data_IF_037941462914
#
_entry.id   IF_037941462914
#
_cell.length_a   1.000
_cell.length_b   1.000
_cell.length_c   1.000
_cell.angle_alpha   90.00
_cell.angle_beta   90.00
_cell.angle_gamma   90.00
#
_symmetry.space_group_name_H-M   'P 1'
#
loop_
_entity.id
_entity.type
_entity.pdbx_description
1 polymer ?
#
# COMPACT_ATOMS: atom_id res chain seq x y z
N UNK A 1 4.11 36.68 -51.72
CA UNK A 1 3.48 35.11 -51.95
C UNK A 1 4.12 33.80 -51.38
N UNK A 2 5.17 33.97 -50.80
CA UNK A 2 5.92 32.91 -50.01
C UNK A 2 5.72 32.55 -48.43
N UNK A 3 5.04 33.36 -48.25
CA UNK A 3 4.84 33.66 -46.58
C UNK A 3 3.77 32.73 -46.36
N UNK A 4 2.24 32.91 -47.30
CA UNK A 4 0.81 32.58 -47.28
C UNK A 4 1.41 30.44 -47.45
N UNK A 5 2.21 29.89 -47.85
CA UNK A 5 2.37 28.85 -48.54
C UNK A 5 3.17 27.54 -47.46
N UNK A 6 3.62 28.43 -46.35
CA UNK A 6 4.16 27.82 -45.48
C UNK A 6 3.04 27.99 -44.37
N UNK A 7 2.35 28.75 -44.10
CA UNK A 7 1.48 28.75 -42.76
C UNK A 7 -0.01 27.67 -43.51
N UNK A 8 -0.04 27.24 -44.63
CA UNK A 8 -0.89 26.04 -45.37
C UNK A 8 0.05 24.40 -45.27
N UNK A 9 1.48 24.48 -44.81
CA UNK A 9 1.46 23.11 -45.16
C UNK A 9 2.17 22.84 -43.55
N UNK A 10 2.05 23.71 -42.32
CA UNK A 10 2.19 23.83 -41.10
C UNK A 10 0.94 23.18 -40.64
N UNK A 11 0.04 23.78 -41.16
CA UNK A 11 -1.69 23.26 -40.92
C UNK A 11 -1.96 22.17 -41.23
N UNK A 12 -1.60 21.54 -42.07
CA UNK A 12 -1.54 20.22 -42.95
C UNK A 12 -0.82 19.20 -41.98
N UNK A 13 0.49 19.21 -41.65
CA UNK A 13 1.52 18.72 -41.02
C UNK A 13 0.71 18.33 -39.42
N UNK A 14 0.08 19.71 -38.93
CA UNK A 14 -0.25 19.03 -37.49
C UNK A 14 -1.66 18.38 -37.90
N UNK A 15 -2.33 18.40 -38.95
CA UNK A 15 -3.30 17.74 -38.75
C UNK A 15 -3.52 16.50 -39.47
N UNK A 16 -2.40 15.84 -40.11
CA UNK A 16 -2.14 14.60 -39.93
C UNK A 16 -1.04 14.10 -39.17
N UNK A 17 -0.09 14.72 -38.22
CA UNK A 17 0.21 14.10 -37.07
C UNK A 17 -0.73 14.01 -35.67
N UNK A 18 -1.68 14.67 -35.42
CA UNK A 18 -2.94 14.27 -34.52
C UNK A 18 -3.90 13.74 -35.26
N UNK A 19 -3.71 13.23 -36.50
CA UNK A 19 -5.04 12.21 -36.80
C UNK A 19 -4.09 10.94 -36.59
N UNK A 20 -2.45 10.59 -36.86
CA UNK A 20 -1.85 9.64 -36.61
C UNK A 20 -1.78 9.40 -35.89
N UNK A 21 -1.42 10.11 -34.63
CA UNK A 21 -1.45 9.65 -33.01
C UNK A 21 -3.05 9.54 -32.63
N UNK A 22 -3.97 10.45 -32.80
CA UNK A 22 -5.26 9.25 -32.33
C UNK A 22 -5.75 8.21 -33.42
N UNK A 23 -5.56 7.55 -34.59
CA UNK A 23 -5.59 6.54 -34.61
C UNK A 23 -4.81 5.60 -34.17
N UNK A 24 -3.24 5.51 -33.98
CA UNK A 24 -2.17 4.78 -33.25
C UNK A 24 -3.28 4.78 -31.65
N UNK A 25 -3.42 5.68 -31.43
CA UNK A 25 -3.99 5.62 -29.68
C UNK A 25 -5.29 4.49 -30.05
N UNK A 26 -6.40 4.91 -30.91
CA UNK A 26 -7.03 4.06 -30.75
C UNK A 26 -6.96 2.90 -31.21
N UNK A 27 -6.00 2.75 -31.70
CA UNK A 27 -5.56 1.04 -32.32
C UNK A 27 -4.95 0.21 -31.31
N UNK A 28 -4.30 1.29 -29.98
CA UNK A 28 -3.74 0.66 -29.40
C UNK A 28 -4.80 0.24 -28.07
N UNK A 29 -5.76 1.30 -28.02
CA UNK A 29 -6.91 0.92 -27.17
C UNK A 29 -7.45 -0.18 -27.62
N UNK A 30 -7.75 -0.71 -29.14
CA UNK A 30 -8.69 -1.54 -29.59
C UNK A 30 -7.83 -3.04 -29.28
N UNK A 31 -6.62 -2.67 -29.31
CA UNK A 31 -5.66 -4.11 -29.61
C UNK A 31 -5.54 -4.14 -27.21
N UNK A 32 -5.41 -3.45 -26.73
CA UNK A 32 -5.90 -3.36 -25.26
C UNK A 32 -6.97 -4.21 -24.68
N UNK A 33 -8.68 -3.74 -25.72
CA UNK A 33 -9.77 -4.52 -25.96
C UNK A 33 -9.64 -6.07 -26.16
N UNK A 34 -8.62 -6.99 -25.74
CA UNK A 34 -8.71 -8.22 -25.72
C UNK A 34 -9.77 -8.62 -24.96
N UNK A 35 -10.71 -9.40 -25.98
CA UNK A 35 -12.46 -9.28 -25.30
C UNK A 35 -11.22 -10.99 -23.95
N UNK A 36 -10.96 -10.05 -23.03
CA UNK A 36 -11.32 -11.14 -21.24
C UNK A 36 -12.61 -11.50 -21.50
N UNK A 37 -12.99 -13.10 -21.37
CA UNK A 37 -14.43 -13.33 -20.99
C UNK A 37 -14.76 -12.42 -19.71
N UNK A 38 -16.50 -12.08 -19.80
CA UNK A 38 -16.97 -11.45 -19.27
C UNK A 38 -16.90 -12.11 -17.70
N UNK A 39 -15.79 -12.20 -16.89
CA UNK A 39 -15.48 -13.06 -15.57
C UNK A 39 -16.50 -12.45 -14.24
N UNK A 40 -17.41 -12.87 -14.42
CA UNK A 40 -18.65 -12.56 -13.19
C UNK A 40 -18.12 -13.34 -12.09
N UNK A 41 -17.96 -12.23 -11.03
CA UNK A 41 -17.14 -12.77 -9.68
C UNK A 41 -17.98 -13.37 -8.96
N UNK A 42 -17.69 -14.69 -8.73
CA UNK A 42 -18.90 -15.48 -7.66
C UNK A 42 -18.40 -15.34 -6.45
N UNK A 43 -18.86 -14.67 -5.94
CA UNK A 43 -18.86 -14.13 -3.90
C UNK A 43 -19.24 -15.29 -3.00
N UNK A 44 -20.07 -16.35 -3.74
CA UNK A 44 -20.81 -17.58 -2.83
C UNK A 44 -19.71 -18.72 -3.24
N UNK A 45 -19.15 -18.80 -4.33
CA UNK A 45 -18.10 -20.11 -4.73
C UNK A 45 -17.22 -20.22 -4.11
N UNK A 46 -15.91 -21.19 -4.45
CA UNK A 46 -14.77 -21.17 -3.82
C UNK A 46 -14.07 -19.95 -3.70
N UNK A 47 -13.93 -19.66 -2.59
CA UNK A 47 -13.10 -18.30 -2.10
C UNK A 47 -11.26 -18.35 -2.95
N UNK A 48 -10.88 -19.39 -3.36
CA UNK A 48 -9.03 -19.67 -4.17
C UNK A 48 -9.79 -19.21 -5.71
N UNK A 49 -11.17 -19.73 -5.92
CA UNK A 49 -11.84 -19.25 -7.63
C UNK A 49 -11.89 -17.67 -7.46
N UNK A 50 -12.40 -17.26 -6.60
CA UNK A 50 -12.84 -15.92 -6.31
C UNK A 50 -11.47 -15.24 -6.57
N UNK A 51 -10.15 -15.73 -5.57
CA UNK A 51 -9.19 -14.72 -5.98
C UNK A 51 -8.46 -15.03 -7.40
N UNK A 52 -8.19 -16.17 -7.92
CA UNK A 52 -8.13 -16.11 -8.93
C UNK A 52 -8.87 -15.66 -10.26
N UNK A 53 -10.32 -15.04 -9.95
CA UNK A 53 -11.14 -14.02 -10.77
C UNK A 53 -10.61 -12.49 -10.53
N UNK A 54 -10.12 -12.33 -9.09
CA UNK A 54 -9.80 -10.98 -8.73
C UNK A 54 -8.53 -10.71 -9.65
N UNK A 55 -8.16 -11.60 -9.62
CA UNK A 55 -6.19 -12.16 -10.23
C UNK A 55 -6.32 -11.26 -11.58
N UNK A 56 -7.17 -12.02 -12.55
CA UNK A 56 -6.89 -11.80 -13.59
C UNK A 56 -7.53 -11.02 -14.22
N UNK A 57 -8.57 -10.20 -13.29
CA UNK A 57 -8.50 -8.78 -13.37
C UNK A 57 -7.56 -8.10 -13.42
N UNK A 58 -6.59 -6.99 -14.80
CA UNK A 58 -5.40 -6.47 -14.52
C UNK A 58 -5.94 -4.99 -14.15
N UNK A 59 -5.78 -4.73 -12.50
CA UNK A 59 -5.75 -3.26 -11.83
C UNK A 59 -5.00 -2.60 -10.92
N UNK A 60 -3.35 -1.83 -12.32
CA UNK A 60 -2.53 -1.56 -11.90
C UNK A 60 -3.11 -0.74 -11.18
N UNK A 61 -2.48 0.25 -10.39
CA UNK A 61 -2.88 1.69 -9.38
C UNK A 61 -3.39 2.85 -10.64
N UNK A 62 -4.53 3.60 -10.53
CA UNK A 62 -5.01 4.19 -11.39
C UNK A 62 -6.04 3.55 -12.49
N UNK A 63 -6.04 2.46 -12.86
CA UNK A 63 -6.73 1.45 -13.81
C UNK A 63 -7.37 0.61 -13.48
N UNK A 64 -8.15 1.12 -11.70
CA UNK A 64 -8.93 0.26 -11.01
C UNK A 64 -9.81 -0.48 -11.78
N UNK A 65 -10.85 0.79 -12.21
CA UNK A 65 -12.21 0.83 -12.62
C UNK A 65 -12.85 -0.25 -12.89
N UNK A 66 -12.12 -1.06 -14.03
CA UNK A 66 -12.97 -2.30 -14.46
C UNK A 66 -13.23 -3.39 -12.85
N UNK A 67 -12.28 -3.43 -12.27
CA UNK A 67 -12.56 -4.33 -11.29
C UNK A 67 -13.57 -3.90 -10.27
N UNK A 68 -13.37 -2.29 -10.21
CA UNK A 68 -14.23 -1.75 -9.29
C UNK A 68 -15.72 -2.26 -9.57
N UNK A 69 -15.97 -1.95 -11.24
CA UNK A 69 -17.08 -2.12 -11.95
C UNK A 69 -17.72 -3.83 -11.65
N UNK A 70 -16.94 -4.85 -11.41
CA UNK A 70 -17.14 -5.97 -10.84
C UNK A 70 -17.48 -6.18 -9.66
N UNK A 71 -16.81 -5.70 -8.80
CA UNK A 71 -16.99 -6.04 -7.37
C UNK A 71 -18.53 -5.23 -7.12
N UNK A 72 -18.76 -4.09 -7.56
CA UNK A 72 -19.64 -3.23 -7.00
C UNK A 72 -21.09 -4.14 -7.79
N UNK A 73 -20.79 -4.53 -9.25
CA UNK A 73 -21.88 -5.66 -9.48
C UNK A 73 -22.20 -6.81 -8.82
N UNK A 74 -21.22 -7.61 -9.00
CA UNK A 74 -21.35 -8.81 -7.72
C UNK A 74 -21.88 -8.72 -5.98
N UNK A 75 -21.20 -7.41 -5.53
CA UNK A 75 -21.75 -6.86 -4.24
C UNK A 75 -23.19 -6.84 -4.34
N UNK A 76 -23.63 -6.19 -5.43
CA UNK A 76 -25.06 -5.66 -5.22
C UNK A 76 -26.34 -6.87 -5.49
N UNK A 77 -25.87 -8.22 -6.49
CA UNK A 77 -26.18 -8.93 -6.91
C UNK A 77 -26.21 -10.39 -5.93
N UNK A 78 -25.15 -10.08 -4.98
CA UNK A 78 -25.09 -11.83 -4.05
C UNK A 78 -25.07 -11.16 -2.72
N UNK A 79 -25.42 -10.07 -2.43
CA UNK A 79 -25.38 -9.66 -0.92
C UNK A 79 -26.26 -9.34 -0.56
N UNK A 80 -27.50 -10.12 0.64
CA UNK A 80 -28.96 -9.41 0.96
C UNK A 80 -28.52 -8.38 1.99
N UNK A 81 -29.10 -7.44 2.26
CA UNK A 81 -28.71 -6.06 3.53
C UNK A 81 -27.65 -5.65 3.42
N UNK A 82 -27.17 -5.29 2.15
CA UNK A 82 -25.70 -4.64 2.21
C UNK A 82 -26.88 -3.05 1.37
N UNK A 83 -26.70 -2.15 2.05
CA UNK A 83 -26.27 -0.53 1.01
C UNK A 83 -25.08 -0.52 0.67
N UNK A 84 -24.99 -0.70 -0.71
CA UNK A 84 -23.30 -0.66 -1.90
C UNK A 84 -23.83 0.61 -2.46
N UNK A 85 -22.18 1.40 -2.30
CA UNK A 85 -21.98 3.06 -2.96
C UNK A 85 -20.97 2.62 -3.36
N UNK A 86 -20.65 3.66 -4.66
CA UNK A 86 -19.14 3.54 -5.35
C UNK A 86 -19.14 5.40 -4.80
N UNK A 87 -17.44 5.36 -4.91
CA UNK A 87 -16.57 6.58 -4.83
C UNK A 87 -15.59 6.50 -5.27
N UNK A 88 -15.31 7.21 -6.45
CA UNK A 88 -14.21 6.90 -7.55
C UNK A 88 -14.42 5.03 -8.06
N UNK A 89 -13.04 5.02 -7.80
CA UNK A 89 -12.87 3.22 -7.96
C UNK A 89 -12.79 2.68 -6.85
N UNK A 90 -12.95 3.19 -5.84
CA UNK A 90 -13.51 2.50 -4.47
C UNK A 90 -15.33 1.96 -4.08
N UNK A 91 -15.27 0.69 -4.01
CA UNK A 91 -16.72 0.09 -3.66
C UNK A 91 -16.61 -0.21 -1.94
N UNK A 92 -18.16 0.31 -1.37
CA UNK A 92 -18.08 0.90 -0.25
C UNK A 92 -19.65 -0.36 0.00
N UNK A 93 -19.79 -1.27 0.83
CA UNK A 93 -20.69 -1.97 1.29
C UNK A 93 -20.98 -2.28 2.32
N UNK A 94 -22.34 -2.10 2.92
CA UNK A 94 -22.30 -2.44 4.98
C UNK A 94 -24.01 -2.46 5.22
N UNK A 95 -24.21 -3.25 6.37
CA UNK A 95 -25.30 -3.94 6.68
C UNK A 95 -25.96 -2.66 7.57
N UNK A 96 -26.83 -2.89 8.19
CA UNK A 96 -27.76 -1.99 9.38
C UNK A 96 -28.62 -2.80 10.02
N UNK A 97 -28.27 -3.73 10.60
CA UNK A 97 -29.08 -5.01 11.54
C UNK A 97 -29.13 -4.45 12.65
N UNK A 98 -28.19 -3.37 13.40
CA UNK A 98 -28.77 -2.80 14.64
C UNK A 98 -27.79 -3.58 15.99
N UNK A 99 -26.52 -4.29 15.03
CA UNK A 99 -25.94 -4.83 15.57
C UNK A 99 -25.25 -4.55 16.92
N UNK A 100 -24.72 -5.07 18.25
CA UNK A 100 -23.97 -4.30 19.33
C UNK A 100 -22.93 -3.90 19.14
N UNK A 101 -22.23 -4.12 17.55
CA UNK A 101 -20.68 -3.58 17.21
C UNK A 101 -20.68 -3.37 15.83
N UNK A 102 -19.70 -2.84 14.89
CA UNK A 102 -19.63 -2.73 13.61
C UNK A 102 -17.61 -3.01 13.31
N UNK A 103 -17.93 -4.67 12.39
CA UNK A 103 -16.78 -4.66 11.87
C UNK A 103 -16.70 -4.01 10.40
N UNK A 104 -15.18 -3.56 10.35
CA UNK A 104 -14.92 -2.78 8.80
C UNK A 104 -13.78 -3.90 7.85
N UNK A 105 -14.20 -4.22 6.92
CA UNK A 105 -12.91 -4.93 6.76
C UNK A 105 -12.56 -4.10 5.28
N UNK A 106 -11.38 -3.87 5.11
CA UNK A 106 -10.94 -3.07 3.88
C UNK A 106 -9.81 -4.13 2.92
N UNK A 107 -9.51 -3.86 2.40
CA UNK A 107 -8.60 -3.83 0.96
C UNK A 107 -8.81 -3.26 -0.58
N UNK A 108 -7.62 -3.32 -0.54
CA UNK A 108 -7.30 -2.38 -1.87
C UNK A 108 -7.11 -3.24 -3.47
N UNK A 109 -8.06 -2.29 -4.50
CA UNK A 109 -7.87 -3.28 -5.89
C UNK A 109 -7.22 -2.75 -6.59
N UNK A 110 -6.10 -1.99 -6.06
CA UNK A 110 -4.90 -1.84 -6.88
C UNK A 110 -3.71 -2.60 -6.94
N UNK A 111 -3.00 -3.03 -7.85
CA UNK A 111 -1.38 -4.14 -7.95
C UNK A 111 -0.37 -2.62 -8.33
N UNK A 112 0.78 -3.01 -7.54
CA UNK A 112 1.47 -2.76 -8.22
C UNK A 112 1.79 -3.26 -10.42
N UNK A 113 2.90 -2.86 -11.03
CA UNK A 113 2.72 -2.77 -12.25
C UNK A 113 3.40 -4.10 -12.41
N UNK A 114 1.92 -4.77 -13.43
CA UNK A 114 2.35 -6.38 -13.88
C UNK A 114 3.67 -6.40 -14.61
N UNK A 115 3.97 -7.40 -14.39
CA UNK A 115 5.46 -8.17 -14.33
C UNK A 115 5.74 -9.29 -15.18
N UNK A 116 4.57 -9.62 -16.03
CA UNK A 116 4.21 -10.48 -16.46
C UNK A 116 3.65 -11.87 -15.95
N UNK A 117 3.37 -11.22 -14.70
CA UNK A 117 2.74 -12.82 -13.74
C UNK A 117 1.53 -12.41 -13.88
N UNK A 118 0.67 -12.54 -14.95
CA UNK A 118 -0.78 -12.65 -15.19
C UNK A 118 -0.71 -13.68 -16.88
N UNK A 119 -1.89 -14.33 -17.09
CA UNK A 119 -3.23 -14.66 -15.90
C UNK A 119 -2.57 -15.57 -14.54
N UNK A 120 -3.51 -15.47 -13.77
CA UNK A 120 -3.24 -16.67 -12.60
C UNK A 120 -3.21 -17.82 -13.11
N UNK A 121 -2.60 -18.65 -12.11
CA UNK A 121 -1.86 -20.08 -12.03
C UNK A 121 -1.79 -21.00 -11.12
N UNK A 122 -2.52 -22.19 -10.99
CA UNK A 122 -3.10 -22.32 -9.59
C UNK A 122 -1.58 -23.64 -10.30
N UNK A 123 -0.60 -23.95 -8.84
CA UNK A 123 0.80 -24.69 -9.12
C UNK A 123 0.76 -25.10 -7.80
N UNK A 124 1.14 -26.40 -7.64
CA UNK A 124 1.89 -27.40 -5.91
C UNK A 124 0.96 -26.76 -4.41
N UNK A 125 -0.40 -26.17 -5.27
CA UNK A 125 -0.95 -25.71 -4.08
C UNK A 125 -1.03 -24.21 -3.45
N UNK A 126 -0.17 -23.57 -4.68
CA UNK A 126 -0.15 -22.27 -4.23
C UNK A 126 -1.01 -21.83 -5.60
N UNK A 127 -2.00 -20.18 -5.38
CA UNK A 127 -2.08 -19.67 -6.62
C UNK A 127 -0.63 -18.32 -7.32
N UNK A 128 -0.19 -18.99 -8.06
CA UNK A 128 1.09 -17.45 -8.49
C UNK A 128 -0.21 -16.22 -9.41
N UNK A 129 0.30 -15.05 -9.08
CA UNK A 129 -0.20 -13.92 -9.63
C UNK A 129 -0.07 -12.53 -9.14
N UNK A 130 -0.04 -11.53 -9.88
CA UNK A 130 -0.02 -10.06 -9.70
C UNK A 130 -1.14 -10.10 -8.37
N UNK A 131 -0.30 -9.80 -7.71
CA UNK A 131 -2.23 -9.50 -6.67
C UNK A 131 -2.54 -10.22 -5.75
N UNK A 132 -1.41 -12.03 -6.21
CA UNK A 132 -2.00 -12.82 -5.03
C UNK A 132 -1.95 -12.37 -3.45
N UNK A 133 -0.88 -12.21 -3.37
CA UNK A 133 -0.72 -11.90 -1.68
C UNK A 133 -0.63 -10.91 -1.14
N UNK A 134 -0.92 -9.69 -2.02
CA UNK A 134 -0.87 -7.85 -2.09
C UNK A 134 -1.63 -7.37 -3.03
N UNK A 135 -3.07 -7.37 -2.52
CA UNK A 135 -3.71 -8.06 -1.70
C UNK A 135 -5.28 -8.93 -2.12
N UNK A 136 -5.17 -8.84 -3.29
CA UNK A 136 -6.19 -9.77 -3.56
C UNK A 136 -7.40 -10.83 -3.56
N UNK A 137 -6.05 -11.77 -2.17
CA UNK A 137 -6.29 -13.04 -1.60
C UNK A 137 -7.27 -12.55 -0.60
N UNK A 138 -6.93 -11.18 -0.11
CA UNK A 138 -7.67 -10.74 1.50
C UNK A 138 -8.48 -10.25 0.82
N UNK A 139 -8.92 -9.64 -0.03
CA UNK A 139 -10.24 -8.88 -0.85
C UNK A 139 -10.96 -10.27 -1.14
N UNK A 140 -10.54 -11.16 -1.72
CA UNK A 140 -11.60 -12.60 -1.75
C UNK A 140 -12.18 -13.19 -0.83
N UNK A 141 -11.17 -13.01 0.65
CA UNK A 141 -12.06 -13.38 1.68
C UNK A 141 -12.80 -12.51 2.33
N UNK A 142 -12.72 -11.65 1.89
CA UNK A 142 -13.82 -10.18 2.61
C UNK A 142 -14.98 -9.96 1.78
N UNK A 143 -14.98 -10.10 0.76
CA UNK A 143 -15.78 -10.50 -0.70
C UNK A 143 -16.97 -11.64 -0.16
N UNK A 144 -16.12 -12.71 -0.01
CA UNK A 144 -17.04 -14.03 0.23
C UNK A 144 -17.55 -14.10 1.48
N UNK A 145 -17.19 -13.69 2.39
CA UNK A 145 -17.79 -13.49 3.71
C UNK A 145 -18.78 -12.57 3.95
N UNK A 146 -19.07 -11.66 2.81
CA UNK A 146 -19.94 -10.88 2.89
C UNK A 146 -21.13 -11.19 2.11
N UNK A 147 -20.85 -12.03 1.53
CA UNK A 147 -22.04 -12.33 0.73
C UNK A 147 -22.62 -14.47 1.63
N UNK A 148 -21.54 -15.34 2.38
CA UNK A 148 -21.73 -16.35 3.00
C UNK A 148 -21.91 -16.16 4.51
N UNK A 149 -21.80 -15.02 5.36
CA UNK A 149 -22.13 -15.13 6.60
C UNK A 149 -23.57 -14.98 6.75
N UNK A 150 -24.75 -15.48 6.38
CA UNK A 150 -26.30 -14.73 6.69
C UNK A 150 -26.58 -14.03 7.86
N UNK A 151 -25.82 -14.54 9.29
CA UNK A 151 -26.33 -13.91 10.50
C UNK A 151 -25.12 -13.72 11.28
N UNK A 152 -24.54 -12.37 10.73
CA UNK A 152 -23.60 -11.67 11.50
C UNK A 152 -23.55 -11.27 12.94
N UNK A 153 -22.78 -11.73 13.76
CA UNK A 153 -22.99 -11.01 15.41
C UNK A 153 -22.79 -9.64 15.31
N UNK A 154 -21.90 -8.97 14.56
CA UNK A 154 -21.76 -7.84 14.10
C UNK A 154 -22.14 -7.19 13.07
N UNK A 155 -22.63 -5.51 13.13
CA UNK A 155 -22.39 -4.96 11.60
C UNK A 155 -21.25 -5.44 10.93
N UNK A 156 -21.81 -4.88 9.55
CA UNK A 156 -20.29 -5.42 8.66
C UNK A 156 -20.68 -3.76 7.40
N UNK A 157 -19.36 -3.28 7.29
CA UNK A 157 -18.87 -2.71 6.59
C UNK A 157 -17.48 -3.37 5.63
N UNK A 158 -17.79 -3.24 4.54
CA UNK A 158 -16.82 -3.90 3.58
C UNK A 158 -16.51 -2.50 2.86
N UNK A 159 -15.36 -2.10 2.60
CA UNK A 159 -14.34 -0.93 1.73
C UNK A 159 -13.14 -1.38 0.82
N UNK A 160 -13.46 -1.36 -0.81
CA UNK A 160 -12.48 -2.28 -1.60
C UNK A 160 -12.31 -0.45 -2.12
N UNK A 161 -11.14 -0.37 -2.32
CA UNK A 161 -10.37 0.87 -2.31
C UNK A 161 -9.42 1.10 -3.56
N UNK A 162 -8.83 2.17 -4.07
CA UNK A 162 -8.10 2.38 -5.17
C UNK A 162 -6.99 3.05 -4.30
N UNK A 163 -5.70 2.57 -5.37
CA UNK A 163 -4.37 3.68 -5.26
C UNK A 163 -4.04 3.56 -3.78
N UNK A 164 -3.62 2.92 -3.02
CA UNK A 164 -2.99 1.89 -1.62
C UNK A 164 -1.51 2.28 -2.08
N UNK A 165 -1.18 1.46 -3.36
CA UNK A 165 0.42 1.08 -3.66
C UNK A 165 1.08 2.46 -4.03
N UNK A 166 0.27 3.66 -4.11
CA UNK A 166 1.36 4.85 -4.98
C UNK A 166 1.35 5.96 -3.79
N UNK A 167 1.21 7.16 -4.10
CA UNK A 167 1.35 8.35 -3.42
C UNK A 167 -0.26 8.35 -2.21
N UNK A 168 0.55 8.81 -1.37
CA UNK A 168 -0.77 9.04 -0.34
C UNK A 168 -1.75 9.73 -0.78
N UNK A 169 -1.54 11.04 -1.38
CA UNK A 169 -2.47 11.93 -2.23
C UNK A 169 -3.44 11.59 -3.15
N UNK A 170 -3.33 10.13 -3.67
CA UNK A 170 -4.02 9.24 -4.23
C UNK A 170 -4.98 8.25 -3.76
N UNK A 171 -4.71 7.67 -2.44
CA UNK A 171 -4.95 6.63 -1.82
C UNK A 171 -6.79 6.72 -1.84
N UNK A 172 -7.44 6.09 -1.80
CA UNK A 172 -8.91 5.93 -2.08
C UNK A 172 -9.36 5.93 -0.63
N UNK A 173 -8.62 5.14 0.27
CA UNK A 173 -8.88 5.56 1.69
C UNK A 173 -9.37 6.63 2.50
N UNK A 174 -8.13 7.42 2.18
CA UNK A 174 -7.93 8.85 2.30
C UNK A 174 -9.35 9.70 1.34
N UNK A 175 -9.34 9.92 0.60
CA UNK A 175 -10.78 10.06 0.17
C UNK A 175 -11.95 9.73 0.49
N UNK A 176 -12.50 8.61 0.95
CA UNK A 176 -13.50 8.20 1.70
C UNK A 176 -13.32 8.67 2.99
N UNK A 177 -12.21 8.88 3.60
CA UNK A 177 -12.65 9.79 4.73
C UNK A 177 -13.01 11.26 4.97
N UNK A 178 -12.60 11.58 3.77
CA UNK A 178 -12.95 13.37 3.79
C UNK A 178 -14.29 13.00 2.76
N UNK A 179 -14.94 12.90 2.28
CA UNK A 179 -16.24 12.71 1.36
C UNK A 179 -17.22 11.70 2.30
N UNK A 180 -17.32 10.63 2.62
CA UNK A 180 -18.07 9.76 3.10
C UNK A 180 -17.68 9.14 4.67
N UNK A 181 -17.15 10.42 5.61
CA UNK A 181 -16.27 9.89 7.03
C UNK A 181 -17.02 8.69 7.57
N UNK A 182 -18.71 8.72 8.01
CA UNK A 182 -19.44 7.56 8.10
C UNK A 182 -19.79 6.53 7.89
N UNK A 183 -18.83 6.52 6.74
CA UNK A 183 -19.04 4.89 6.39
C UNK A 183 -17.44 4.25 6.84
N UNK A 184 -16.30 4.84 7.46
CA UNK A 184 -15.55 4.38 8.25
C UNK A 184 -15.30 4.37 9.95
N UNK A 185 -16.53 4.90 9.90
CA UNK A 185 -16.86 4.38 11.50
C UNK A 185 -17.21 2.73 11.72
N UNK A 186 -16.40 2.01 12.67
CA UNK A 186 -16.69 0.53 13.17
C UNK A 186 -16.00 1.09 14.43
N UNK A 187 -16.01 -0.33 15.21
CA UNK A 187 -15.25 -0.41 16.51
C UNK A 187 -13.70 -1.54 16.26
N UNK A 188 -13.77 -2.11 14.94
CA UNK A 188 -12.71 -2.05 14.98
C UNK A 188 -12.58 -2.23 12.97
N UNK A 189 -11.06 -2.13 12.76
CA UNK A 189 -10.84 -2.51 11.47
C UNK A 189 -10.25 -3.85 10.76
N UNK A 190 -10.35 -4.28 10.12
CA UNK A 190 -9.28 -5.41 9.15
C UNK A 190 -9.48 -4.94 8.12
N UNK A 191 -7.82 -4.87 7.78
CA UNK A 191 -7.01 -4.63 6.17
C UNK A 191 -6.84 -5.97 6.51
N UNK A 192 -7.05 -6.37 4.78
CA UNK A 192 -7.13 -7.85 4.44
C UNK A 192 -5.00 -8.42 3.68
N UNK A 193 -4.29 -7.05 3.82
CA UNK A 193 -3.13 -6.93 3.86
C UNK A 193 -1.80 -8.63 4.29
N UNK A 194 -1.02 -8.84 3.08
CA UNK A 194 -0.55 -9.95 3.21
C UNK A 194 0.35 -10.18 5.00
N UNK A 195 -0.51 -11.32 5.77
CA UNK A 195 0.09 -11.61 7.25
C UNK A 195 0.91 -13.08 7.13
N UNK A 196 0.49 -13.60 6.07
CA UNK A 196 0.45 -15.25 6.38
C UNK A 196 -0.53 -15.85 7.51
N UNK A 197 -1.50 -15.16 7.40
CA UNK A 197 -2.53 -15.47 8.59
C UNK A 197 -2.70 -15.37 9.80
N UNK A 198 -1.41 -14.43 10.40
CA UNK A 198 -0.94 -14.02 12.11
C UNK A 198 -2.04 -12.51 11.99
N UNK A 199 -2.80 -12.33 13.18
CA UNK A 199 -2.83 -11.02 13.59
C UNK A 199 -1.90 -10.17 13.14
N UNK A 200 -1.41 -9.16 12.75
CA UNK A 200 -0.38 -8.23 12.48
C UNK A 200 -0.94 -6.75 13.04
N UNK A 201 -0.46 -6.14 14.39
CA UNK A 201 -1.44 -5.22 14.89
C UNK A 201 -0.24 -4.03 14.84
N UNK A 202 -0.84 -2.98 14.69
CA UNK A 202 -0.32 -1.50 14.59
C UNK A 202 0.35 -1.34 13.49
N UNK A 203 1.35 -0.33 13.08
CA UNK A 203 2.32 -0.71 12.39
C UNK A 203 3.38 0.64 12.53
N UNK A 204 4.50 0.13 12.09
CA UNK A 204 5.69 1.06 12.47
C UNK A 204 5.26 2.48 11.80
N UNK A 205 5.81 3.58 12.23
CA UNK A 205 6.04 5.08 11.24
C UNK A 205 7.13 5.03 10.34
N UNK A 206 7.07 6.10 9.34
CA UNK A 206 7.82 6.38 8.40
C UNK A 206 8.34 7.59 8.31
N UNK A 207 9.58 7.69 7.91
CA UNK A 207 10.21 9.35 7.75
C UNK A 207 11.20 9.18 6.88
N UNK A 208 11.39 9.95 5.84
CA UNK A 208 12.54 9.78 4.77
C UNK A 208 12.84 11.20 4.97
N UNK A 209 14.60 11.29 4.70
CA UNK A 209 14.95 12.94 4.95
C UNK A 209 16.13 12.81 3.93
N UNK A 210 16.10 13.97 3.67
CA UNK A 210 17.74 14.25 3.04
C UNK A 210 18.73 15.03 3.62
N UNK A 211 19.94 14.40 3.69
CA UNK A 211 20.78 14.88 4.27
C UNK A 211 22.19 15.31 3.11
N UNK A 212 22.29 16.81 3.21
CA UNK A 212 23.00 17.04 2.28
C UNK A 212 24.56 17.80 2.75
N UNK A 213 25.33 17.77 2.04
CA UNK A 213 26.86 18.24 2.43
C UNK A 213 27.18 19.20 1.85
N UNK A 214 27.70 20.75 2.18
CA UNK A 214 28.27 21.50 1.27
C UNK A 214 29.32 21.71 1.37
N UNK A 215 30.22 21.91 0.01
CA UNK A 215 31.60 22.17 -0.30
C UNK A 215 32.37 23.05 -0.84
N UNK A 216 33.02 23.04 -1.51
CA UNK A 216 33.89 24.17 -2.29
C UNK A 216 34.35 23.46 -3.37
N UNK A 217 34.01 24.10 -4.86
CA UNK A 217 34.72 23.15 -5.57
C UNK A 217 35.89 23.92 -6.08
N UNK A 218 36.82 22.91 -7.00
CA UNK A 218 37.88 22.53 -7.07
C UNK A 218 38.69 21.96 -8.28
N UNK A 219 39.58 22.38 -8.84
CA UNK A 219 40.18 20.87 -10.34
C UNK A 219 40.45 19.68 -8.30
N UNK A 220 40.38 18.52 -9.33
CA UNK A 220 41.13 17.63 -8.33
C UNK A 220 42.25 18.17 -8.25
N UNK A 221 43.23 18.34 -8.99
CA UNK A 221 44.86 18.23 -9.24
C UNK A 221 45.24 19.36 -8.11
N UNK A 222 44.63 20.32 -7.90
CA UNK A 222 44.42 21.57 -6.76
C UNK A 222 43.99 21.13 -5.69
N UNK A 223 43.61 19.87 -4.99
CA UNK A 223 42.43 19.35 -3.86
C UNK A 223 42.60 20.41 -2.86
N UNK A 224 43.70 20.86 -2.38
CA UNK A 224 43.66 21.81 -1.53
C UNK A 224 43.09 23.14 -1.76
N UNK A 225 42.21 23.49 -2.55
CA UNK A 225 41.61 24.58 -3.08
C UNK A 225 39.88 24.56 -2.68
N UNK A 226 39.86 23.09 -2.34
CA UNK A 226 38.58 22.69 -2.57
C UNK A 226 38.73 22.12 -1.33
N UNK A 227 36.89 22.22 -0.88
CA UNK A 227 35.97 21.12 0.35
C UNK A 227 35.22 20.12 -0.06
N UNK A 228 35.95 19.07 0.42
CA UNK A 228 34.80 17.56 -0.51
C UNK A 228 33.49 17.32 0.20
N UNK A 229 32.67 17.94 -0.67
CA UNK A 229 31.15 17.55 0.30
C UNK A 229 30.95 15.65 0.68
N UNK A 230 31.41 14.81 -0.75
CA UNK A 230 31.10 13.81 -0.68
C UNK A 230 32.14 13.03 0.38
N UNK A 231 33.19 13.72 0.72
CA UNK A 231 33.93 12.93 2.29
C UNK A 231 33.29 13.60 3.75
N UNK A 232 32.41 14.96 3.33
CA UNK A 232 31.50 15.04 4.64
C UNK A 232 30.52 14.37 4.57
N UNK A 233 29.90 13.43 4.29
CA UNK A 233 28.83 12.20 4.06
C UNK A 233 29.71 11.02 4.81
N UNK A 234 31.00 11.02 4.58
CA UNK A 234 31.63 9.90 5.45
C UNK A 234 30.91 9.36 7.13
N UNK A 235 30.74 10.98 7.76
CA UNK A 235 30.85 10.64 9.00
C UNK A 235 29.18 10.15 8.86
N UNK A 236 28.36 10.76 7.90
CA UNK A 236 27.25 10.62 8.18
C UNK A 236 26.84 9.03 7.71
N UNK A 237 27.21 8.65 7.11
CA UNK A 237 27.51 7.49 7.00
C UNK A 237 28.06 6.25 7.95
N UNK A 238 28.94 6.85 8.10
CA UNK A 238 29.91 6.05 9.62
C UNK A 238 29.08 5.66 10.90
N UNK A 239 28.42 6.52 11.18
CA UNK A 239 27.11 6.81 12.43
C UNK A 239 25.77 5.79 11.65
N UNK A 240 25.47 6.49 10.55
CA UNK A 240 24.14 5.38 10.33
C UNK A 240 24.75 3.87 10.00
N UNK A 241 25.82 3.53 9.87
CA UNK A 241 26.20 1.98 9.56
C UNK A 241 26.39 1.70 11.64
N UNK A 242 27.08 2.24 12.66
CA UNK A 242 26.93 2.27 13.58
C UNK A 242 25.82 2.38 14.82
N UNK A 243 24.64 2.54 13.86
CA UNK A 243 23.19 2.95 14.62
C UNK A 243 22.95 1.72 15.12
N UNK A 244 22.44 1.59 16.35
CA UNK A 244 21.75 0.41 17.13
C UNK A 244 20.00 0.67 17.22
N UNK A 245 19.96 0.14 16.56
CA UNK A 245 17.79 -0.06 16.54
C UNK A 245 17.53 -0.39 17.67
N UNK A 246 16.43 0.41 17.76
CA UNK A 246 15.84 0.33 19.56
C UNK A 246 14.72 -1.22 19.12
N UNK A 247 14.64 -1.75 20.02
CA UNK A 247 13.62 -2.97 20.05
C UNK A 247 12.56 -2.52 21.33
N UNK A 248 11.15 -1.98 21.00
CA UNK A 248 10.32 -2.02 22.39
C UNK A 248 8.98 -3.00 21.88
N UNK A 249 8.62 -3.30 23.20
CA UNK A 249 7.07 -3.80 23.22
C UNK A 249 5.98 -3.26 23.66
N UNK A 250 5.12 -3.23 23.24
CA UNK A 250 3.78 -2.65 23.52
C UNK A 250 2.70 -3.58 22.82
N UNK A 251 2.24 -3.82 24.05
CA UNK A 251 0.84 -4.32 23.71
C UNK A 251 0.91 -5.68 23.27
N UNK A 252 1.74 -6.43 24.17
CA UNK A 252 2.59 -7.55 23.05
C UNK A 252 2.92 -8.53 22.23
N UNK A 253 3.50 -6.80 21.22
CA UNK A 253 4.22 -6.99 20.07
C UNK A 253 5.41 -6.07 19.90
N UNK A 254 6.59 -7.26 19.14
CA UNK A 254 8.06 -6.60 19.32
C UNK A 254 8.12 -5.36 18.42
N UNK A 255 7.91 -4.00 18.26
CA UNK A 255 8.83 -3.23 17.31
C UNK A 255 10.12 -3.05 17.25
N UNK A 256 10.97 -3.24 16.10
CA UNK A 256 12.18 -3.15 15.66
C UNK A 256 12.85 -1.76 14.50
N UNK A 257 12.80 -0.39 15.38
CA UNK A 257 13.34 0.58 14.82
C UNK A 257 14.68 -0.03 13.66
N UNK A 258 14.26 0.73 12.74
CA UNK A 258 15.21 0.80 11.47
C UNK A 258 15.66 2.48 10.99
N UNK A 259 17.31 2.82 10.93
CA UNK A 259 17.68 4.27 10.20
C UNK A 259 18.42 3.42 9.51
N UNK A 260 18.77 3.93 8.07
CA UNK A 260 19.03 3.12 6.96
C UNK A 260 19.40 4.35 5.18
N UNK A 261 20.66 4.67 5.34
CA UNK A 261 20.70 5.24 4.17
C UNK A 261 20.23 4.48 2.84
N UNK A 262 19.28 5.01 2.25
CA UNK A 262 18.45 4.44 0.45
C UNK A 262 18.75 4.70 -0.64
N UNK A 263 19.63 5.78 -0.71
CA UNK A 263 20.30 6.51 -1.70
C UNK A 263 21.45 7.37 -1.43
N UNK A 264 22.23 7.46 -2.36
CA UNK A 264 22.97 8.91 -2.33
C UNK A 264 23.85 9.14 -3.61
N UNK A 265 23.75 10.87 -3.42
CA UNK A 265 23.89 11.20 -4.89
C UNK A 265 24.92 12.71 -4.66
N UNK A 266 26.19 12.43 -5.59
CA UNK A 266 27.18 13.27 -5.19
C UNK A 266 28.20 13.02 -6.72
N UNK A 267 29.01 14.66 -7.04
CA UNK A 267 29.84 14.59 -8.03
C UNK A 267 29.34 15.08 -9.25
N UNK A 268 30.21 15.99 -10.02
CA UNK A 268 29.92 16.28 -11.55
C UNK A 268 30.47 16.02 -12.66
N UNK A 269 31.86 15.92 -11.96
CA UNK A 269 33.07 14.95 -13.35
C UNK A 269 34.06 14.42 -12.52
N UNK A 270 34.79 13.87 -13.17
CA UNK A 270 36.10 13.13 -12.49
C UNK A 270 37.24 13.68 -11.77
N UNK A 271 37.35 15.12 -12.52
CA UNK A 271 38.77 15.79 -12.34
C UNK A 271 37.97 17.01 -11.38
N UNK A 272 36.83 17.24 -10.62
CA UNK A 272 36.27 17.78 -9.94
C UNK A 272 36.17 17.72 -8.64
N UNK A 273 36.41 18.46 -7.70
CA UNK A 273 36.36 18.17 -6.29
C UNK A 273 34.76 18.71 -6.19
N UNK A 274 33.98 17.94 -5.53
CA UNK A 274 32.12 18.22 -5.55
C UNK A 274 31.93 18.90 -4.51
N UNK A 275 31.41 19.79 -4.95
CA UNK A 275 30.61 21.24 -3.81
C UNK A 275 29.11 21.00 -3.23
N UNK A 276 28.98 19.84 -3.88
CA UNK A 276 27.55 19.47 -3.36
C UNK A 276 27.23 17.83 -3.55
N UNK A 277 26.98 16.85 -1.88
CA UNK A 277 26.53 15.81 -2.22
C UNK A 277 25.39 15.42 -0.77
N UNK A 278 24.56 14.78 -1.55
CA UNK A 278 23.51 14.16 -0.47
C UNK A 278 23.11 12.94 -0.36
N UNK A 279 22.61 12.68 0.77
CA UNK A 279 22.18 10.72 0.90
C UNK A 279 20.60 11.03 1.76
N UNK A 280 19.94 10.09 1.18
CA UNK A 280 18.93 10.21 1.75
C UNK A 280 18.68 8.60 2.45
N UNK A 281 17.96 9.03 3.62
CA UNK A 281 17.74 8.19 5.01
C UNK A 281 16.42 8.12 5.14
N UNK A 282 16.08 6.51 4.97
CA UNK A 282 14.78 6.25 5.69
C UNK A 282 15.06 5.51 7.02
N UNK A 283 13.85 6.14 8.05
CA UNK A 283 13.58 5.70 9.76
C UNK A 283 12.26 5.01 9.42
N UNK A 284 12.34 3.96 9.89
CA UNK A 284 11.23 3.14 10.45
C UNK A 284 11.14 3.29 11.85
N UNK A 285 10.29 3.80 12.24
CA UNK A 285 9.85 4.13 13.92
C UNK A 285 8.81 3.43 14.69
N UNK A 286 9.17 2.87 15.46
CA UNK A 286 7.98 2.42 16.27
C UNK A 286 6.69 3.42 16.80
N UNK A 287 5.24 2.92 16.70
CA UNK A 287 4.37 3.42 16.84
C UNK A 287 4.52 4.84 17.99
N UNK A 288 5.59 4.33 19.63
CA UNK A 288 4.82 5.15 20.58
C UNK A 288 6.27 5.93 20.23
N UNK A 289 6.56 6.51 18.98
CA UNK A 289 7.21 7.79 18.53
C UNK A 289 5.99 8.85 17.93
N UNK A 290 6.12 9.89 17.49
CA UNK A 290 5.52 10.92 16.79
C UNK A 290 6.45 11.18 16.18
N UNK A 291 5.73 11.59 14.38
CA UNK A 291 7.22 12.53 13.66
C UNK A 291 7.60 13.08 14.13
N UNK A 292 7.33 14.33 14.81
CA UNK A 292 8.43 15.36 15.36
C UNK A 292 9.34 14.55 16.31
N UNK A 293 9.13 13.51 16.94
CA UNK A 293 10.26 13.02 17.51
C UNK A 293 11.43 11.97 17.10
N UNK A 294 10.59 11.10 15.81
CA UNK A 294 11.26 10.29 15.03
C UNK A 294 12.08 11.67 14.12
N UNK A 295 11.81 12.60 13.79
CA UNK A 295 13.10 13.81 12.89
C UNK A 295 13.51 14.42 13.93
N UNK A 296 13.37 14.70 15.22
CA UNK A 296 14.37 14.88 16.14
C UNK A 296 15.52 13.87 16.79
N UNK A 297 15.11 12.25 16.75
CA UNK A 297 16.19 11.62 16.80
C UNK A 297 16.92 11.32 15.81
N UNK A 298 16.97 11.57 14.32
CA UNK A 298 17.67 11.56 13.10
C UNK A 298 18.41 12.73 13.48
N UNK A 299 17.90 14.05 14.13
CA UNK A 299 19.00 15.44 14.03
C UNK A 299 20.03 15.18 14.94
N UNK A 300 19.77 13.99 16.70
CA UNK A 300 20.55 13.79 17.59
C UNK A 300 21.52 12.88 17.13
N UNK A 301 21.08 11.72 15.94
CA UNK A 301 22.17 10.93 15.41
C UNK A 301 23.56 11.26 15.08
N UNK A 302 22.63 12.70 14.24
CA UNK A 302 23.65 13.40 13.27
C UNK A 302 24.44 14.64 13.97
N UNK A 303 24.21 14.55 15.24
CA UNK A 303 24.60 15.79 15.94
C UNK A 303 26.32 16.46 15.99
N UNK A 304 26.11 17.40 15.59
CA UNK A 304 27.77 17.99 15.45
C UNK A 304 28.35 17.40 14.23
N UNK A 305 27.43 17.37 12.94
CA UNK A 305 28.15 17.00 11.80
C UNK A 305 27.81 18.31 10.90
N UNK A 306 28.40 18.72 10.12
CA UNK A 306 28.22 20.31 9.02
C UNK A 306 27.30 19.37 8.06
N UNK A 307 26.03 19.51 8.36
CA UNK A 307 24.79 18.94 6.91
C UNK A 307 23.55 19.40 7.69
N UNK A 308 22.79 19.91 6.32
CA UNK A 308 21.42 20.28 6.51
C UNK A 308 20.68 18.86 6.49
N UNK A 309 19.80 18.78 7.13
CA UNK A 309 18.73 18.19 7.41
C UNK A 309 17.13 18.09 6.73
N UNK A 310 16.71 17.67 5.65
CA UNK A 310 15.30 18.27 4.98
C UNK A 310 14.69 17.13 5.19
N UNK A 311 13.41 17.26 5.84
CA UNK A 311 12.41 16.02 5.94
C UNK A 311 11.59 16.10 4.31
N UNK A 312 11.59 14.97 3.45
CA UNK A 312 10.95 15.06 2.36
C UNK A 312 9.19 14.04 2.45
N UNK A 313 9.66 13.46 3.53
CA UNK A 313 8.14 12.41 3.53
C UNK A 313 7.85 12.00 5.17
N UNK A 314 6.61 11.27 5.20
CA UNK A 314 6.60 11.29 6.59
C UNK A 314 5.46 10.73 7.14
N UNK A 315 4.89 9.39 7.47
CA UNK A 315 3.51 8.96 8.26
C UNK A 315 4.00 8.70 9.49
N UNK A 316 3.11 8.48 10.10
CA UNK A 316 2.77 8.28 12.09
C UNK A 316 2.51 6.72 11.54
N UNK A 317 3.13 5.69 12.78
CA UNK A 317 3.01 4.48 12.57
C UNK A 317 1.52 4.53 14.03
N UNK A 318 0.82 3.32 14.06
CA UNK A 318 -0.36 2.99 14.39
C UNK A 318 0.02 1.95 15.82
N UNK A 319 -0.56 2.67 17.22
CA UNK A 319 -0.23 1.82 18.31
C UNK A 319 -1.66 0.75 17.79
N UNK A 320 -1.10 -1.13 18.43
CA UNK A 320 -1.59 -2.39 18.03
C UNK A 320 -3.04 -2.21 18.64
N UNK A 321 -3.64 -1.28 19.47
CA UNK A 321 -4.74 -1.04 20.31
C UNK A 321 -5.27 -2.59 20.34
N UNK A 322 -4.82 -3.49 20.86
CA UNK A 322 -5.25 -5.29 21.30
C UNK A 322 -6.61 -4.82 22.39
N UNK A 323 -5.91 -3.76 22.89
CA UNK A 323 -6.71 -3.96 24.90
C UNK A 323 -7.97 -3.83 24.67
N UNK A 324 -8.79 -3.23 23.50
CA UNK A 324 -9.85 -2.89 23.02
C UNK A 324 -11.12 -4.47 23.43
N UNK A 325 -11.82 -3.98 23.00
CA UNK A 325 -12.93 -5.36 23.47
C UNK A 325 -13.07 -6.05 22.00
N UNK A 326 -13.41 -5.26 20.73
CA UNK A 326 -13.14 -5.74 20.17
C UNK A 326 -12.01 -6.46 18.99
N UNK A 327 -10.87 -5.58 19.11
CA UNK A 327 -9.58 -5.86 18.67
C UNK A 327 -9.26 -7.53 19.57
N UNK A 328 -9.35 -7.22 20.88
CA UNK A 328 -9.35 -9.01 21.68
C UNK A 328 -10.50 -9.51 21.04
N UNK A 329 -11.29 -10.23 20.98
CA UNK A 329 -12.27 -11.06 20.67
C UNK A 329 -11.59 -11.38 19.06
N UNK A 330 -11.31 -10.77 18.20
CA UNK A 330 -10.26 -11.29 17.08
C UNK A 330 -9.25 -11.80 17.19
N UNK A 331 -8.02 -11.26 18.21
CA UNK A 331 -6.83 -11.85 18.49
C UNK A 331 -7.94 -13.16 19.44
N UNK A 332 -8.39 -13.73 20.15
CA UNK A 332 -9.27 -14.54 20.59
C UNK A 332 -9.67 -15.88 19.72
N UNK A 333 -10.60 -15.17 18.56
CA UNK A 333 -10.73 -15.68 17.45
C UNK A 333 -9.23 -16.66 16.65
N UNK A 334 -8.01 -15.61 16.31
CA UNK A 334 -6.75 -16.12 15.78
C UNK A 334 -6.50 -17.05 16.70
N UNK A 335 -6.80 -17.54 17.76
CA UNK A 335 -6.33 -18.01 18.66
C UNK A 335 -4.46 -17.28 19.31
N UNK A 336 -4.42 -16.09 19.65
CA UNK A 336 -3.53 -15.47 20.20
C UNK A 336 -1.90 -15.21 19.22
N UNK A 337 -2.65 -15.64 17.72
CA UNK A 337 -1.60 -15.39 17.05
C UNK A 337 -1.39 -14.18 16.31
N UNK A 338 -0.24 -13.33 17.28
CA UNK A 338 -0.49 -11.79 16.88
C UNK A 338 1.00 -11.33 16.69
N UNK A 339 1.54 -10.51 16.12
CA UNK A 339 2.75 -9.79 15.91
C UNK A 339 2.76 -8.22 15.29
N UNK A 340 3.75 -7.93 15.27
CA UNK A 340 3.97 -6.10 15.03
C UNK A 340 3.81 -6.33 13.64
N UNK A 341 3.25 -5.16 13.23
CA UNK A 341 3.82 -4.52 11.68
C UNK A 341 4.66 -3.94 11.29
N UNK A 342 5.59 -4.61 10.44
CA UNK A 342 6.96 -3.74 10.37
C UNK A 342 6.94 -2.75 9.55
N UNK A 343 5.71 -3.08 8.56
CA UNK A 343 5.23 -1.72 7.19
C UNK A 343 4.17 -0.71 7.96
N UNK A 344 4.34 0.02 7.49
CA UNK A 344 3.49 1.22 7.92
C UNK A 344 1.90 0.48 6.52
N UNK A 345 1.44 0.59 6.84
CA UNK A 345 0.00 0.16 6.45
C UNK A 345 -1.38 1.25 6.42
N UNK A 346 -2.40 1.17 5.74
CA UNK A 346 -3.61 1.91 5.92
C UNK A 346 -4.00 1.62 7.28
N UNK A 347 -3.58 1.16 8.54
CA UNK A 347 -4.17 0.85 10.06
C UNK A 347 -4.21 2.33 10.45
N UNK A 348 -3.04 2.90 10.42
CA UNK A 348 -2.83 4.57 10.51
C UNK A 348 -3.79 5.36 10.44
N UNK A 349 -4.40 5.33 9.33
CA UNK A 349 -5.29 6.28 8.65
C UNK A 349 -6.81 5.93 9.96
N UNK A 350 -7.23 4.78 10.28
CA UNK A 350 -8.20 4.22 11.15
C UNK A 350 -7.77 3.99 12.83
N UNK A 351 -6.02 4.05 13.12
CA UNK A 351 -5.72 4.79 14.32
C UNK A 351 -5.87 6.45 14.46
N UNK A 352 -5.40 6.53 13.97
CA UNK A 352 -5.82 8.46 13.55
C UNK A 352 -7.70 9.09 13.74
N UNK A 353 -8.23 7.97 13.15
CA UNK A 353 -9.76 8.21 13.70
C UNK A 353 -10.38 7.58 15.03
N UNK A 354 -9.37 7.01 15.84
CA UNK A 354 -9.35 6.49 16.78
C UNK A 354 -9.89 5.19 16.70
N UNK A 355 -10.21 4.16 15.77
CA UNK A 355 -10.73 3.11 15.50
C UNK A 355 -9.49 2.04 15.91
N UNK A 356 -9.59 1.02 16.48
CA UNK A 356 -8.82 -0.13 16.93
C UNK A 356 -8.63 -0.78 14.79
N UNK A 357 -7.61 -0.97 14.76
CA UNK A 357 -7.29 -1.84 13.27
C UNK A 357 -5.94 -2.68 12.84
N UNK A 358 -6.23 -3.79 12.60
CA UNK A 358 -5.02 -4.70 12.53
C UNK A 358 -5.07 -4.86 10.78
N UNK A 359 -4.08 -5.76 10.65
CA UNK A 359 -3.81 -6.24 9.42
C UNK A 359 -4.22 -7.85 9.37
N UNK A 360 -4.65 -8.49 8.66
CA UNK A 360 -4.79 -9.75 8.77
C UNK A 360 -5.54 -10.39 7.21
N UNK A 361 -4.54 -10.94 6.36
CA UNK A 361 -4.60 -11.94 5.31
C UNK A 361 -3.84 -13.40 4.74
N UNK A 362 -4.48 -13.79 3.96
CA UNK A 362 -3.73 -15.00 4.05
C UNK A 362 -2.40 -14.95 2.80
N UNK A 363 -1.84 -13.52 2.24
CA UNK A 363 -0.66 -13.76 1.67
C UNK A 363 0.74 -13.87 2.45
N UNK A 364 1.78 -14.05 2.21
CA UNK A 364 2.61 -13.98 2.54
C UNK A 364 3.77 -12.17 2.54
N UNK A 365 3.78 -11.88 3.26
CA UNK A 365 4.60 -10.47 2.97
C UNK A 365 5.80 -10.12 2.30
N UNK A 366 6.57 -11.24 2.44
CA UNK A 366 7.58 -11.73 1.78
C UNK A 366 7.86 -11.87 0.11
N UNK A 367 6.73 -12.13 -0.18
CA UNK A 367 5.74 -12.08 -1.70
C UNK A 367 5.41 -11.09 -2.96
N UNK A 368 5.10 -10.21 -1.73
CA UNK A 368 4.42 -9.26 -1.73
C UNK A 368 5.74 -8.18 -3.28
N UNK A 369 5.03 -7.87 -4.35
CA UNK A 369 5.26 -6.97 -5.41
C UNK A 369 6.87 -8.16 -5.66
N UNK A 370 6.77 -9.19 -5.81
CA UNK A 370 7.68 -10.24 -6.85
C UNK A 370 6.91 -10.46 -7.67
N UNK A 371 7.90 -10.58 -9.00
CA UNK A 371 7.54 -11.36 -10.20
C UNK A 371 7.02 -12.94 -9.78
N UNK A 372 7.45 -13.92 -9.02
CA UNK A 372 7.02 -15.14 -8.42
C UNK A 372 6.00 -15.08 -7.25
N UNK A 373 5.42 -13.67 -7.41
CA UNK A 373 4.08 -13.49 -5.86
C UNK A 373 3.28 -14.58 -6.17
N UNK A 374 2.94 -15.15 -4.85
CA UNK A 374 2.05 -16.42 -4.72
C UNK A 374 1.65 -16.42 -3.45
N UNK A 375 0.32 -16.72 -3.19
CA UNK A 375 -0.32 -17.26 -2.03
C UNK A 375 -0.65 -18.78 -1.77
N UNK A 376 -0.33 -19.05 -0.84
CA UNK A 376 -0.79 -20.52 -0.42
C UNK A 376 -2.29 -20.94 -0.79
N UNK A 377 -3.08 -21.41 -1.07
CA UNK A 377 -4.43 -22.05 -1.26
C UNK A 377 -4.83 -22.23 0.47
N UNK A 378 -4.22 -22.93 1.14
CA UNK A 378 -4.90 -23.11 2.49
C UNK A 378 -5.19 -22.10 3.06
N UNK A 379 -3.46 -20.96 3.48
CA UNK A 379 -3.94 -20.19 3.75
C UNK A 379 -5.58 -19.24 3.70
N UNK A 380 -5.61 -19.14 2.78
CA UNK A 380 -6.80 -18.59 2.08
C UNK A 380 -8.31 -19.17 2.93
N UNK A 381 -8.08 -20.60 2.31
CA UNK A 381 -9.32 -21.36 3.36
C UNK A 381 -9.48 -20.88 5.02
N UNK A 382 -7.98 -20.74 5.30
CA UNK A 382 -7.42 -20.68 6.85
C UNK A 382 -8.28 -19.20 7.31
N UNK A 383 -7.83 -18.47 6.29
CA UNK A 383 -8.97 -16.96 6.83
C UNK A 383 -9.83 -16.82 6.34
N UNK A 384 -10.71 -17.42 5.68
CA UNK A 384 -12.27 -17.57 5.46
C UNK A 384 -12.65 -18.40 6.64
N UNK A 385 -12.27 -19.30 7.40
CA UNK A 385 -12.75 -20.17 8.36
C UNK A 385 -12.61 -18.94 9.77
N UNK A 386 -11.00 -18.91 9.81
CA UNK A 386 -11.23 -17.92 10.82
C UNK A 386 -11.88 -16.63 11.02
N UNK A 387 -11.83 -16.25 10.00
CA UNK A 387 -13.09 -14.69 10.09
C UNK A 387 -14.21 -15.13 10.36
N UNK A 388 -14.82 -16.47 9.48
CA UNK A 388 -16.07 -16.66 9.20
C UNK A 388 -16.40 -17.20 11.37
N UNK A 389 -16.06 -18.04 11.81
CA UNK A 389 -15.87 -18.04 14.01
C UNK A 389 -16.16 -16.85 14.11
N UNK A 390 -15.21 -15.41 14.26
CA UNK A 390 -15.32 -13.80 14.36
C UNK A 390 -16.53 -13.50 14.21
N UNK A 391 -16.69 -13.34 13.06
CA UNK A 391 -17.90 -12.91 12.53
C UNK A 391 -19.40 -13.85 12.78
N UNK A 392 -19.63 -14.93 12.79
CA UNK A 392 -20.73 -15.36 12.61
C UNK A 392 -20.94 -16.02 14.49
N UNK A 393 -20.02 -15.83 15.23
CA UNK A 393 -20.12 -16.17 16.57
C UNK A 393 -19.51 -17.43 16.63
#
# INVERSE_FOLDING_TARGET
MVATRCARLRRACDRHWVLMVATRCARLRRACDRHYPETVLDLRGDPIALTAALVDIPSESRNEARLADEVEAALRAQTSGFEVVRNGNAVLARTRHQRPSRVLLAGHLDTVPVAGNLPSRHEGGELHGCGTADMKSGDAVFLHLAATVAEPVHDLTVVMYDCEEIDAAANGLGRIERELPDWLAADVAILGEPTGGYIEAGCQGTLRVVVSAAGTRAHSARSWLGDNAIHKLGAVLERLAAYEARSVDIDGCTYREGLSAVRIDGGVAGNVIPDAAAVTVNFRFAPDRSVPDALQHVRDVLAGLDVHIEQTDAAAGAMPGLSQPAAKALVEAAGGNVRAKYGWTDVARFAALGIPAVNFGPGDPNLAHRRDERVAVANITAAVDMLRRYLGG
#
